data_IF_292544690628
#
_entry.id   IF_292544690628
#
_cell.length_a   1.000
_cell.length_b   1.000
_cell.length_c   1.000
_cell.angle_alpha   90.00
_cell.angle_beta   90.00
_cell.angle_gamma   90.00
#
_symmetry.space_group_name_H-M   'P 1'
#
loop_
_entity.id
_entity.type
_entity.pdbx_description
1 polymer ?
#
# COMPACT_ATOMS: atom_id res chain seq x y z
N UNK A 1 -21.53 -40.34 56.72
CA UNK A 1 -23.13 -40.10 56.23
C UNK A 1 -22.50 -38.45 55.22
N UNK A 2 -22.80 -38.57 54.29
CA UNK A 2 -22.52 -37.09 53.25
C UNK A 2 -23.83 -36.07 53.66
N UNK A 3 -23.67 -34.92 54.01
CA UNK A 3 -25.04 -34.24 54.20
C UNK A 3 -26.13 -34.04 52.54
N UNK A 4 -27.67 -34.29 53.24
CA UNK A 4 -28.72 -33.87 52.02
C UNK A 4 -28.54 -32.44 51.51
N UNK A 5 -27.73 -31.37 51.71
CA UNK A 5 -28.04 -30.04 51.79
C UNK A 5 -27.20 -30.23 50.09
N UNK A 6 -26.28 -30.85 50.17
CA UNK A 6 -25.28 -30.43 48.78
C UNK A 6 -25.92 -31.25 47.80
N UNK A 7 -26.53 -32.20 47.62
CA UNK A 7 -27.10 -32.65 46.33
C UNK A 7 -28.12 -31.80 45.77
N UNK A 8 -28.64 -30.83 46.01
CA UNK A 8 -29.44 -29.94 45.59
C UNK A 8 -29.67 -28.75 44.73
N UNK A 9 -27.76 -28.22 44.59
CA UNK A 9 -26.77 -27.57 44.18
C UNK A 9 -26.59 -28.07 42.95
N UNK A 10 -26.57 -29.24 42.57
CA UNK A 10 -26.19 -29.29 40.92
C UNK A 10 -27.28 -29.83 39.99
N UNK A 11 -28.26 -29.94 40.42
CA UNK A 11 -29.73 -30.29 40.15
C UNK A 11 -30.82 -28.88 38.91
N UNK A 12 -29.17 -27.87 38.69
CA UNK A 12 -29.61 -26.61 37.86
C UNK A 12 -28.89 -25.87 36.91
N UNK A 13 -28.07 -27.17 36.56
CA UNK A 13 -27.08 -26.32 35.43
C UNK A 13 -27.07 -27.36 34.60
N UNK A 14 -28.38 -28.15 33.77
CA UNK A 14 -28.08 -28.61 32.64
C UNK A 14 -29.06 -27.53 31.48
N UNK A 15 -28.59 -26.60 31.52
CA UNK A 15 -29.43 -25.79 30.34
C UNK A 15 -27.80 -26.26 29.04
N UNK A 16 -28.66 -27.59 28.22
CA UNK A 16 -27.77 -27.74 27.36
C UNK A 16 -27.70 -26.43 26.14
N UNK A 17 -27.36 -25.62 26.42
CA UNK A 17 -26.40 -24.67 25.45
C UNK A 17 -25.81 -25.98 24.28
N UNK A 18 -27.47 -26.19 22.96
CA UNK A 18 -26.60 -26.17 21.39
C UNK A 18 -25.59 -25.89 21.49
N UNK A 19 -24.11 -26.42 21.56
CA UNK A 19 -23.18 -26.34 20.72
C UNK A 19 -23.24 -26.28 19.42
N UNK A 20 -23.82 -25.56 19.00
CA UNK A 20 -23.84 -25.88 17.46
C UNK A 20 -22.49 -25.92 16.59
N UNK A 21 -22.18 -26.73 15.81
CA UNK A 21 -21.52 -27.17 15.26
C UNK A 21 -20.50 -25.63 15.03
N UNK A 22 -19.03 -25.54 15.30
CA UNK A 22 -18.23 -24.62 15.50
C UNK A 22 -18.58 -24.10 13.75
N UNK A 23 -19.05 -23.27 13.45
CA UNK A 23 -19.36 -22.66 12.36
C UNK A 23 -17.67 -21.68 11.78
N UNK A 24 -17.08 -22.67 11.26
CA UNK A 24 -15.55 -22.66 11.28
C UNK A 24 -15.53 -22.82 9.35
N UNK A 25 -16.68 -22.85 8.78
CA UNK A 25 -16.36 -22.64 7.17
C UNK A 25 -15.73 -21.37 6.88
N UNK A 26 -14.67 -21.61 6.13
CA UNK A 26 -14.08 -20.48 5.26
C UNK A 26 -15.12 -19.46 4.82
N UNK A 27 -16.14 -19.98 4.43
CA UNK A 27 -17.64 -19.52 3.86
C UNK A 27 -18.30 -18.59 4.33
N UNK A 28 -18.10 -18.23 5.85
CA UNK A 28 -18.86 -17.45 6.89
C UNK A 28 -18.21 -15.86 7.03
N UNK A 29 -17.81 -15.59 6.55
CA UNK A 29 -16.75 -14.09 6.03
C UNK A 29 -17.75 -13.35 5.01
N UNK A 30 -19.06 -14.06 4.91
CA UNK A 30 -20.34 -13.32 4.00
C UNK A 30 -20.96 -12.02 3.78
N UNK A 31 -20.92 -11.37 5.25
CA UNK A 31 -21.23 -9.96 5.16
C UNK A 31 -21.17 -9.28 4.63
N UNK A 32 -19.79 -8.86 4.49
CA UNK A 32 -19.39 -7.92 3.64
C UNK A 32 -18.80 -8.02 2.56
N UNK A 33 -19.13 -7.41 1.76
CA UNK A 33 -18.62 -8.23 0.21
C UNK A 33 -18.16 -6.79 -0.90
N UNK A 34 -17.61 -6.86 -1.58
CA UNK A 34 -16.89 -5.25 -2.81
C UNK A 34 -16.59 -6.14 -3.27
N UNK A 35 -17.20 -5.34 -4.98
CA UNK A 35 -16.87 -5.59 -6.16
C UNK A 35 -15.34 -5.55 -6.33
N UNK A 36 -15.03 -6.87 -7.04
CA UNK A 36 -13.34 -7.26 -7.44
C UNK A 36 -13.47 -7.04 -8.77
N UNK A 37 -12.49 -6.42 -9.42
CA UNK A 37 -12.34 -6.79 -10.58
C UNK A 37 -11.86 -7.55 -11.71
N UNK A 38 -10.94 -8.59 -10.71
CA UNK A 38 -10.25 -9.64 -10.59
C UNK A 38 -8.83 -9.40 -11.96
N UNK A 39 -8.21 -8.01 -11.40
CA UNK A 39 -6.72 -7.47 -11.91
C UNK A 39 -7.65 -6.66 -13.51
N UNK A 40 -9.10 -6.98 -13.46
CA UNK A 40 -9.24 -5.92 -14.86
C UNK A 40 -8.85 -4.01 -14.78
N UNK A 41 -9.10 -3.70 -13.26
CA UNK A 41 -8.79 -2.48 -13.12
C UNK A 41 -7.18 -2.12 -13.03
N UNK A 42 -6.67 -3.13 -13.26
CA UNK A 42 -4.74 -3.01 -13.13
C UNK A 42 -4.22 -3.00 -14.35
N UNK A 43 -4.91 -3.81 -15.52
CA UNK A 43 -4.83 -3.84 -17.09
C UNK A 43 -3.91 -2.53 -17.44
N UNK A 44 -4.83 -1.45 -17.83
CA UNK A 44 -4.39 -0.17 -18.25
C UNK A 44 -2.97 0.50 -17.48
N UNK A 45 -2.20 -0.39 -16.58
CA UNK A 45 -1.31 0.12 -15.71
C UNK A 45 -0.45 -0.74 -15.30
N UNK A 46 -0.41 -1.95 -15.89
CA UNK A 46 0.50 -3.39 -15.72
C UNK A 46 1.76 -2.81 -16.10
N UNK A 47 2.50 -2.33 -16.59
CA UNK A 47 3.13 -1.67 -17.07
C UNK A 47 4.21 -0.45 -15.87
N UNK A 48 3.05 0.02 -15.82
CA UNK A 48 3.42 1.49 -14.99
C UNK A 48 3.86 0.56 -12.98
N UNK A 49 2.48 -0.19 -12.92
CA UNK A 49 2.95 -0.71 -11.76
C UNK A 49 4.22 -2.00 -11.56
N UNK A 50 4.16 -3.22 -12.49
CA UNK A 50 5.09 -3.56 -12.43
C UNK A 50 6.05 -4.16 -13.85
N UNK A 51 5.90 -3.35 -14.40
CA UNK A 51 6.79 -3.16 -15.61
C UNK A 51 8.44 -2.85 -15.16
N UNK A 52 9.91 -3.17 -15.78
CA UNK A 52 11.01 -2.94 -15.00
C UNK A 52 11.36 -2.09 -16.21
N UNK A 53 11.25 -1.69 -16.93
CA UNK A 53 11.96 -0.72 -18.24
C UNK A 53 12.03 0.83 -17.62
N UNK A 54 11.16 1.08 -16.42
CA UNK A 54 11.36 2.14 -16.20
C UNK A 54 11.58 2.25 -14.54
N UNK A 55 12.59 3.15 -13.86
CA UNK A 55 12.45 2.63 -12.43
C UNK A 55 10.86 3.10 -11.31
N UNK A 56 10.54 2.86 -10.46
CA UNK A 56 9.49 2.61 -10.19
C UNK A 56 8.99 3.98 -9.32
N UNK A 57 9.83 4.83 -8.99
CA UNK A 57 10.10 6.38 -9.19
C UNK A 57 9.37 6.99 -10.30
N UNK A 58 9.71 6.54 -10.97
CA UNK A 58 9.66 7.74 -11.98
C UNK A 58 8.25 7.24 -13.02
N UNK A 59 7.52 5.79 -12.43
CA UNK A 59 6.81 5.17 -13.11
C UNK A 59 4.76 5.74 -11.50
N UNK A 60 5.42 5.59 -10.73
CA UNK A 60 4.50 5.51 -9.58
C UNK A 60 4.26 7.10 -8.70
N UNK A 61 4.05 7.63 -8.66
CA UNK A 61 4.10 8.94 -7.98
C UNK A 61 2.99 9.23 -6.88
N UNK A 62 3.88 9.66 -5.63
CA UNK A 62 3.29 10.19 -4.85
C UNK A 62 3.00 11.21 -4.48
N UNK A 63 2.10 11.51 -3.33
CA UNK A 63 1.98 12.78 -3.08
C UNK A 63 1.17 14.26 -3.50
N UNK A 64 0.57 13.71 -4.50
CA UNK A 64 -0.44 14.57 -5.30
C UNK A 64 -1.25 14.49 -4.66
N UNK A 65 -2.19 16.09 -4.13
CA UNK A 65 -2.82 16.67 -3.45
C UNK A 65 -4.44 15.72 -4.34
N UNK A 66 -5.35 15.54 -3.56
CA UNK A 66 -6.22 14.11 -4.14
C UNK A 66 -7.81 15.55 -4.35
N UNK A 67 -7.68 16.03 -4.07
CA UNK A 67 -8.30 17.35 -4.07
C UNK A 67 -8.87 18.22 -5.91
N UNK A 68 -7.46 17.52 -7.06
CA UNK A 68 -6.97 17.81 -8.18
C UNK A 68 -7.48 16.90 -8.88
N UNK A 69 -8.15 16.25 -8.80
CA UNK A 69 -9.03 15.26 -9.24
C UNK A 69 -10.38 14.90 -8.57
N UNK A 70 -11.16 15.15 -9.42
CA UNK A 70 -12.89 14.60 -8.30
C UNK A 70 -13.28 13.19 -8.25
N UNK A 71 -12.63 12.09 -9.71
CA UNK A 71 -12.31 10.96 -9.20
C UNK A 71 -11.75 9.88 -8.01
N UNK A 72 -10.39 10.56 -8.32
CA UNK A 72 -9.48 10.97 -6.56
C UNK A 72 -9.98 11.21 -5.53
N UNK A 73 -10.90 11.62 -5.32
CA UNK A 73 -11.47 12.86 -4.63
C UNK A 73 -12.88 12.46 -3.52
N UNK A 74 -13.38 12.00 -4.67
CA UNK A 74 -14.52 10.55 -4.41
C UNK A 74 -14.62 9.83 -4.05
N UNK A 75 -13.98 9.05 -4.99
CA UNK A 75 -13.39 7.73 -4.64
C UNK A 75 -12.55 7.95 -2.59
N UNK A 76 -11.77 8.92 -2.31
CA UNK A 76 -10.88 8.42 -1.25
C UNK A 76 -12.31 9.20 -0.32
N UNK A 77 -13.69 10.20 -0.29
CA UNK A 77 -14.59 10.06 0.47
C UNK A 77 -15.29 9.02 0.46
N UNK A 78 -15.67 7.89 -0.66
CA UNK A 78 -16.31 7.03 -0.48
C UNK A 78 -15.78 6.15 0.37
N UNK A 79 -14.25 6.00 0.48
CA UNK A 79 -13.38 4.92 1.38
C UNK A 79 -13.79 5.13 2.55
N UNK A 80 -13.59 6.60 2.76
CA UNK A 80 -13.56 7.47 4.51
C UNK A 80 -15.35 6.65 4.89
N UNK A 81 -16.42 7.14 4.18
CA UNK A 81 -17.43 6.61 4.34
C UNK A 81 -17.70 5.11 4.87
N UNK A 82 -17.33 4.33 4.10
CA UNK A 82 -16.90 2.75 3.63
C UNK A 82 -15.76 1.93 4.79
N UNK A 83 -15.07 2.93 5.32
CA UNK A 83 -13.82 2.54 5.87
C UNK A 83 -14.41 1.46 7.02
N UNK A 84 -15.24 1.26 7.96
CA UNK A 84 -15.66 0.20 8.80
C UNK A 84 -16.13 -0.78 8.03
N UNK A 85 -16.84 -0.83 6.87
CA UNK A 85 -17.08 -2.09 6.25
C UNK A 85 -15.57 -2.75 5.15
N UNK A 86 -14.59 -1.78 5.07
CA UNK A 86 -13.74 -1.91 3.88
C UNK A 86 -12.26 -2.64 5.13
N UNK A 87 -12.43 -2.02 6.50
CA UNK A 87 -11.52 -3.10 7.49
C UNK A 87 -11.84 -4.00 7.73
N UNK A 88 -13.36 -4.54 8.02
CA UNK A 88 -13.72 -6.08 8.07
C UNK A 88 -13.47 -6.85 6.96
N UNK A 89 -14.05 -6.32 5.40
CA UNK A 89 -13.36 -7.17 4.07
C UNK A 89 -11.65 -6.82 3.95
N UNK A 90 -10.96 -6.20 4.36
CA UNK A 90 -9.31 -6.51 4.06
C UNK A 90 -9.13 -7.68 5.74
N UNK A 91 -9.78 -7.20 6.40
CA UNK A 91 -9.31 -8.39 7.26
C UNK A 91 -9.80 -9.95 6.95
N UNK A 92 -10.99 -10.06 6.54
CA UNK A 92 -11.35 -11.27 5.54
C UNK A 92 -10.72 -11.53 4.67
N UNK A 93 -9.74 -10.75 4.08
CA UNK A 93 -8.78 -11.01 2.91
C UNK A 93 -7.48 -11.82 3.32
N UNK A 94 -7.24 -11.04 4.25
CA UNK A 94 -5.63 -11.00 5.27
C UNK A 94 -6.24 -12.71 5.76
N UNK A 95 -7.17 -13.47 6.33
CA UNK A 95 -7.63 -14.36 6.86
C UNK A 95 -7.56 -15.41 6.17
N UNK A 96 -7.96 -15.16 4.55
CA UNK A 96 -8.02 -15.78 3.27
C UNK A 96 -7.10 -16.36 2.76
N UNK A 97 -6.13 -15.32 2.87
CA UNK A 97 -4.78 -15.48 1.77
C UNK A 97 -3.90 -15.72 3.12
N UNK A 98 -3.87 -15.34 4.38
CA UNK A 98 -3.04 -15.99 5.03
C UNK A 98 -1.13 -15.37 4.74
N UNK A 99 -1.84 -14.08 4.32
CA UNK A 99 -0.51 -12.90 4.03
C UNK A 99 -0.59 -12.02 3.72
N UNK A 100 0.38 -10.72 4.43
CA UNK A 100 0.01 -9.01 4.36
C UNK A 100 -0.31 -9.22 3.10
N UNK A 101 -0.93 -7.34 2.76
CA UNK A 101 -1.36 -7.55 1.43
C UNK A 101 -2.13 -6.26 1.77
N UNK A 102 -2.97 -5.55 0.58
CA UNK A 102 -3.63 -4.61 0.58
C UNK A 102 -4.34 -4.45 -0.42
N UNK A 103 -5.81 -3.72 -0.30
CA UNK A 103 -6.64 -3.67 -1.09
C UNK A 103 -6.29 -2.00 -2.28
N UNK A 104 -6.44 -2.40 -3.53
CA UNK A 104 -6.07 -1.45 -4.70
C UNK A 104 -7.33 -1.09 -5.75
N UNK A 105 -7.43 0.37 -5.87
CA UNK A 105 -8.40 0.85 -6.63
C UNK A 105 -8.18 1.67 -7.47
N UNK A 106 -8.31 1.68 -8.70
CA UNK A 106 -8.40 2.48 -9.85
C UNK A 106 -9.36 3.37 -9.70
N UNK A 107 -9.22 4.61 -9.58
CA UNK A 107 -9.77 5.80 -9.46
C UNK A 107 -10.81 6.11 -10.96
N UNK A 108 -10.06 5.71 -12.00
CA UNK A 108 -10.74 6.02 -13.39
C UNK A 108 -11.61 4.74 -13.52
N UNK A 109 -11.16 3.36 -13.65
CA UNK A 109 -12.48 2.02 -13.27
C UNK A 109 -13.38 2.33 -13.40
N UNK A 110 -14.40 1.84 -14.24
CA UNK A 110 -16.17 1.47 -13.68
C UNK A 110 -16.04 0.05 -13.60
N UNK A 111 -16.98 -0.87 -13.29
CA UNK A 111 -17.37 -2.14 -13.13
C UNK A 111 -18.51 -1.95 -14.47
N UNK A 112 -18.52 -2.81 -15.35
CA UNK A 112 -19.63 -2.97 -16.54
C UNK A 112 -21.02 -3.24 -16.04
N UNK A 113 -20.86 -3.86 -14.94
CA UNK A 113 -22.29 -4.26 -14.26
C UNK A 113 -22.70 -2.93 -13.07
N UNK A 114 -21.62 -2.67 -12.88
CA UNK A 114 -21.45 -1.47 -11.45
C UNK A 114 -21.22 -0.77 -11.73
N UNK A 115 -21.30 0.32 -12.29
CA UNK A 115 -20.44 1.32 -13.14
C UNK A 115 -20.34 2.60 -11.77
N UNK A 116 -21.42 2.81 -10.87
CA UNK A 116 -21.25 3.34 -9.73
C UNK A 116 -20.77 3.37 -8.42
N UNK A 117 -19.98 1.99 -8.41
CA UNK A 117 -19.46 1.44 -7.27
C UNK A 117 -17.46 1.12 -7.49
N UNK A 118 -16.81 1.27 -7.16
CA UNK A 118 -15.74 1.18 -6.81
C UNK A 118 -15.28 0.21 -6.62
N UNK A 119 -14.53 -1.10 -7.98
CA UNK A 119 -13.87 -2.37 -7.58
C UNK A 119 -12.51 -2.14 -6.43
N UNK A 120 -12.28 -3.24 -5.09
CA UNK A 120 -10.80 -3.06 -4.79
C UNK A 120 -10.86 -4.63 -5.09
N UNK A 121 -9.28 -4.65 -5.40
CA UNK A 121 -8.51 -6.02 -5.64
C UNK A 121 -7.65 -6.10 -4.26
N UNK A 122 -7.31 -7.45 -4.20
CA UNK A 122 -6.18 -7.70 -2.66
C UNK A 122 -5.26 -7.89 -4.05
N UNK A 123 -4.00 -7.17 -3.17
CA UNK A 123 -2.86 -7.65 -3.61
C UNK A 123 -1.91 -7.65 -2.92
N UNK A 124 -1.69 -9.48 -2.51
CA UNK A 124 -0.42 -10.00 -1.60
C UNK A 124 1.17 -9.37 -1.82
N UNK A 125 1.39 -9.62 -0.36
CA UNK A 125 2.99 -8.58 -0.34
C UNK A 125 3.74 -9.64 -1.24
N UNK A 126 3.61 -10.72 -2.14
CA UNK A 126 4.64 -10.66 -3.05
C UNK A 126 3.91 -10.36 -4.34
N UNK A 127 3.03 -10.12 -4.63
CA UNK A 127 2.67 -9.26 -5.90
C UNK A 127 3.03 -7.88 -5.76
N UNK A 128 2.76 -7.16 -4.31
CA UNK A 128 3.61 -5.67 -4.40
C UNK A 128 5.07 -5.96 -4.59
N UNK A 129 5.56 -6.58 -4.10
CA UNK A 129 7.39 -6.23 -4.19
C UNK A 129 7.73 -6.30 -5.46
N UNK A 130 7.09 -7.22 -6.63
CA UNK A 130 7.51 -6.88 -7.94
C UNK A 130 6.86 -5.38 -8.39
N UNK A 131 6.29 -4.10 -7.75
CA UNK A 131 6.53 -2.88 -7.94
C UNK A 131 7.67 -2.18 -8.03
N UNK A 132 8.30 -2.93 -7.23
CA UNK A 132 10.16 -2.22 -6.94
C UNK A 132 9.65 -1.13 -6.24
N UNK A 133 8.28 -0.44 -5.65
CA UNK A 133 8.06 1.06 -4.97
C UNK A 133 8.21 0.48 -3.92
N UNK A 134 9.23 1.50 -2.81
CA UNK A 134 9.52 1.17 -1.60
C UNK A 134 8.38 1.64 -0.94
N UNK A 135 7.20 2.89 -0.77
CA UNK A 135 6.92 2.80 -0.12
C UNK A 135 5.36 1.98 -0.44
N UNK A 136 4.61 1.58 -1.30
CA UNK A 136 4.08 0.35 -1.27
C UNK A 136 4.35 -1.02 -0.21
N UNK A 137 5.62 -1.51 -0.62
CA UNK A 137 6.10 -2.35 -0.44
C UNK A 137 6.08 -2.52 1.68
N UNK A 138 6.98 -1.03 1.62
CA UNK A 138 6.98 -0.84 3.51
C UNK A 138 5.65 -0.39 4.11
N UNK A 139 4.68 -0.51 3.25
CA UNK A 139 3.56 -0.10 3.83
C UNK A 139 2.90 -1.48 4.22
N UNK A 140 3.13 -2.12 3.21
CA UNK A 140 2.20 -3.88 3.93
C UNK A 140 3.34 -4.61 4.00
N UNK A 141 4.05 -4.81 3.69
CA UNK A 141 5.87 -5.64 4.95
C UNK A 141 5.50 -5.54 6.53
N UNK A 142 5.21 -3.46 7.13
CA UNK A 142 5.45 -3.85 8.13
C UNK A 142 3.74 -3.22 8.70
N UNK A 143 3.08 -3.56 8.46
CA UNK A 143 1.63 -3.53 9.32
C UNK A 143 0.66 -4.86 10.36
N UNK A 144 0.40 -4.16 11.15
CA UNK A 144 -0.66 -5.61 11.49
C UNK A 144 -1.79 -5.47 10.69
N UNK A 145 -2.45 -6.74 10.10
CA UNK A 145 -3.56 -6.94 9.51
C UNK A 145 -4.66 -6.87 10.18
N UNK A 146 -4.33 -7.46 11.83
CA UNK A 146 -5.57 -7.86 12.62
C UNK A 146 -6.04 -6.07 13.26
N UNK A 147 -5.73 -5.21 13.25
CA UNK A 147 -5.46 -3.85 13.60
C UNK A 147 -5.85 -2.92 12.13
N UNK A 148 -5.51 -2.92 10.86
CA UNK A 148 -5.03 -1.93 9.93
C UNK A 148 -5.36 -2.78 8.87
N UNK A 149 -6.05 -1.86 7.75
CA UNK A 149 -6.04 -2.52 6.27
C UNK A 149 -5.46 -1.20 5.53
N UNK A 150 -4.79 -1.97 4.78
CA UNK A 150 -3.67 -0.85 4.04
C UNK A 150 -4.81 -0.79 2.29
N UNK A 151 -4.99 0.22 2.21
CA UNK A 151 -5.64 0.51 0.39
C UNK A 151 -5.03 1.77 0.02
N UNK A 152 -4.33 1.26 -1.61
CA UNK A 152 -4.11 2.50 -2.55
C UNK A 152 -5.02 2.33 -3.44
N UNK A 153 -4.99 3.92 -3.71
CA UNK A 153 -5.79 4.41 -4.83
C UNK A 153 -4.95 4.64 -5.49
N UNK A 154 -4.73 4.64 -6.85
CA UNK A 154 -4.39 5.27 -7.72
C UNK A 154 -5.32 5.53 -8.89
N UNK A 155 -4.38 6.87 -9.65
CA UNK A 155 -5.04 7.85 -10.85
C UNK A 155 -4.11 6.55 -12.05
N UNK A 156 -4.62 6.38 -13.16
CA UNK A 156 -3.49 6.11 -14.45
C UNK A 156 -3.60 7.80 -14.95
N UNK A 157 -2.13 7.67 -15.47
CA UNK A 157 -2.04 8.77 -16.73
C UNK A 157 -2.54 8.73 -17.94
N UNK A 158 -2.90 9.44 -18.90
CA UNK A 158 -3.51 9.28 -20.05
C UNK A 158 -2.91 7.92 -20.92
N UNK A 159 -1.37 7.94 -20.68
CA UNK A 159 -0.15 6.70 -21.42
C UNK A 159 -0.59 5.65 -20.55
N UNK A 160 -1.28 5.34 -19.87
CA UNK A 160 -1.21 4.38 -19.06
C UNK A 160 0.35 3.77 -18.38
N UNK A 161 1.70 4.98 -19.02
CA UNK A 161 2.51 4.40 -18.32
C UNK A 161 3.38 4.66 -17.00
N UNK A 162 2.49 5.59 -16.72
CA UNK A 162 2.62 6.31 -14.96
C UNK A 162 1.45 6.70 -14.41
N UNK A 163 1.21 6.19 -13.11
CA UNK A 163 -0.14 6.40 -12.07
C UNK A 163 0.75 7.27 -10.75
N UNK A 164 -0.34 8.23 -10.54
CA UNK A 164 -1.02 9.13 -9.27
C UNK A 164 -0.94 7.78 -8.48
N UNK A 165 -0.49 8.06 -6.93
CA UNK A 165 -0.82 6.75 -5.98
C UNK A 165 -0.94 8.19 -4.32
N UNK A 166 -2.30 6.93 -3.77
CA UNK A 166 -2.43 7.15 -2.78
C UNK A 166 -2.86 6.16 -1.56
N UNK A 167 -2.76 6.48 -0.40
CA UNK A 167 -2.45 5.36 0.52
C UNK A 167 -3.67 5.66 1.91
N UNK A 168 -4.44 5.14 2.13
CA UNK A 168 -5.08 4.93 3.07
C UNK A 168 -4.86 4.05 4.09
N UNK A 169 -5.05 4.21 5.49
CA UNK A 169 -4.73 3.41 6.42
C UNK A 169 -6.18 3.20 7.14
N UNK A 170 -7.11 2.05 7.17
CA UNK A 170 -8.02 2.02 7.57
C UNK A 170 -7.90 1.11 9.13
N UNK A 171 -8.78 1.38 10.23
CA UNK A 171 -8.95 0.43 10.98
C UNK A 171 -10.12 -0.51 11.09
N UNK A 172 -9.32 -1.96 11.64
CA UNK A 172 -10.16 -3.19 11.36
C UNK A 172 -11.17 -2.78 12.45
N UNK A 173 -12.90 -3.16 12.23
CA UNK A 173 -13.69 -2.78 13.52
C UNK A 173 -13.23 -3.82 14.49
N UNK A 174 -13.62 -3.48 15.76
CA UNK A 174 -13.00 -3.83 17.19
C UNK A 174 -14.25 -5.38 17.08
N UNK A 175 -15.18 -5.19 16.92
CA UNK A 175 -16.27 -6.55 16.78
C UNK A 175 -15.58 -7.23 15.93
N UNK A 176 -15.30 -6.72 14.82
CA UNK A 176 -14.43 -8.46 13.65
C UNK A 176 -13.37 -8.80 14.58
N UNK A 177 -12.86 -8.04 14.84
CA UNK A 177 -11.04 -8.63 15.94
C UNK A 177 -11.75 -9.59 16.72
N UNK A 178 -12.69 -9.48 17.49
CA UNK A 178 -13.19 -10.04 18.71
C UNK A 178 -13.84 -11.55 18.27
N UNK A 179 -14.81 -11.21 16.89
CA UNK A 179 -15.34 -12.54 16.46
C UNK A 179 -14.55 -12.72 15.80
N UNK A 180 -13.46 -13.18 15.17
CA UNK A 180 -11.99 -13.85 14.10
C UNK A 180 -10.78 -13.96 15.36
N UNK A 181 -11.04 -13.63 16.40
CA UNK A 181 -10.11 -13.33 17.01
C UNK A 181 -9.07 -15.26 17.32
N UNK A 182 -9.49 -16.20 17.07
CA UNK A 182 -8.71 -17.19 17.24
C UNK A 182 -8.11 -17.60 15.68
N UNK A 183 -8.93 -17.40 14.37
CA UNK A 183 -8.46 -17.11 13.27
C UNK A 183 -7.07 -15.95 12.97
N UNK A 184 -7.42 -14.90 14.20
CA UNK A 184 -6.24 -14.02 13.71
C UNK A 184 -4.74 -14.55 14.21
N UNK A 185 -5.18 -15.17 15.80
CA UNK A 185 -4.13 -15.96 16.63
C UNK A 185 -3.48 -16.60 15.41
N UNK A 186 -4.00 -17.58 14.75
CA UNK A 186 -3.58 -18.52 14.02
C UNK A 186 -2.91 -18.04 12.73
N UNK A 187 -3.80 -16.70 12.52
CA UNK A 187 -3.20 -16.32 11.14
C UNK A 187 -1.73 -15.37 11.08
N UNK A 188 -1.89 -15.64 12.28
CA UNK A 188 -0.77 -13.74 12.89
C UNK A 188 0.86 -14.62 13.10
N UNK A 189 0.36 -16.13 13.85
CA UNK A 189 1.51 -16.88 14.01
C UNK A 189 1.86 -17.68 12.81
N UNK A 190 0.89 -17.84 11.37
CA UNK A 190 1.85 -18.42 10.10
C UNK A 190 2.55 -17.12 9.17
N UNK A 191 2.05 -16.22 9.68
CA UNK A 191 2.98 -14.80 9.56
C UNK A 191 4.60 -15.09 8.94
N UNK A 192 5.13 -14.79 7.81
CA UNK A 192 6.52 -14.56 7.77
C UNK A 192 7.35 -13.64 8.94
N UNK A 193 8.36 -14.23 8.93
CA UNK A 193 9.04 -13.47 10.30
C UNK A 193 9.41 -11.99 10.17
N UNK A 194 9.51 -10.68 10.58
CA UNK A 194 9.55 -9.52 9.46
C UNK A 194 10.99 -9.27 9.37
N UNK A 195 12.28 -9.83 9.48
CA UNK A 195 12.94 -10.05 8.33
C UNK A 195 13.20 -10.48 7.01
N UNK A 196 11.90 -11.38 6.76
CA UNK A 196 11.85 -12.18 5.42
C UNK A 196 11.25 -11.02 4.59
N UNK A 197 10.59 -10.34 5.53
CA UNK A 197 9.57 -9.27 4.48
C UNK A 197 10.60 -8.19 3.68
N UNK A 198 11.91 -8.64 2.78
CA UNK A 198 12.83 -8.16 2.15
C UNK A 198 11.99 -6.43 1.68
N UNK A 199 12.44 -5.74 1.57
CA UNK A 199 11.48 -4.54 0.48
C UNK A 199 13.00 -4.62 -0.70
N UNK A 200 12.26 -4.47 -2.27
CA UNK A 200 13.34 -4.38 -3.15
C UNK A 200 12.87 -3.11 -3.92
N UNK A 201 14.00 -2.18 -3.79
CA UNK A 201 14.20 -0.56 -4.80
C UNK A 201 15.01 -0.73 -5.86
N UNK A 202 14.53 -0.44 -7.08
CA UNK A 202 15.32 -0.10 -8.30
C UNK A 202 16.69 1.15 -7.95
N UNK A 203 16.40 1.25 -7.14
CA UNK A 203 17.76 2.56 -6.77
C UNK A 203 17.90 2.40 -5.14
N UNK A 204 18.67 2.15 -4.42
CA UNK A 204 19.26 2.56 -3.20
C UNK A 204 19.76 3.51 -3.46
N UNK A 205 19.43 4.55 -2.32
CA UNK A 205 19.47 6.30 -2.23
C UNK A 205 21.00 5.99 -2.12
N UNK A 206 21.45 6.84 -3.00
CA UNK A 206 23.21 6.82 -3.07
C UNK A 206 23.19 7.47 -1.66
N UNK A 207 24.24 7.13 -1.35
CA UNK A 207 24.96 7.37 0.24
C UNK A 207 25.43 8.54 0.02
N UNK A 208 25.01 9.50 0.39
CA UNK A 208 25.55 11.01 0.59
C UNK A 208 26.91 10.97 0.95
N UNK A 209 28.15 10.30 0.51
CA UNK A 209 29.13 10.44 0.51
C UNK A 209 29.70 11.70 1.00
N UNK A 210 29.64 12.01 2.38
CA UNK A 210 30.42 12.64 3.44
C UNK A 210 31.89 13.39 2.40
N UNK A 211 31.73 14.70 2.47
CA UNK A 211 32.68 15.55 1.77
C UNK A 211 34.36 14.83 1.99
N UNK A 212 35.23 14.37 1.15
CA UNK A 212 36.34 14.29 1.08
C UNK A 212 37.01 14.78 0.25
N UNK A 213 37.61 15.97 0.98
CA UNK A 213 38.38 17.13 0.18
C UNK A 213 39.38 16.63 -0.02
N UNK A 214 39.47 16.41 -1.44
CA UNK A 214 41.17 16.04 -1.89
C UNK A 214 41.28 17.35 -2.95
N UNK A 215 41.90 18.51 -2.15
CA UNK A 215 42.87 19.84 -2.41
C UNK A 215 44.04 19.26 -3.41
N UNK A 216 44.84 19.45 -4.69
CA UNK A 216 45.52 18.97 -4.73
C UNK A 216 46.70 20.35 -4.25
N UNK A 217 47.72 20.32 -3.26
CA UNK A 217 48.40 21.21 -2.78
C UNK A 217 49.49 21.80 -3.97
N UNK A 218 49.67 22.87 -4.40
CA UNK A 218 50.22 23.35 -5.14
C UNK A 218 51.99 23.07 -5.24
N UNK A 219 52.67 22.54 -6.23
CA UNK A 219 54.42 23.13 -6.50
C UNK A 219 54.80 23.93 -7.64
N UNK A 220 55.19 24.90 -7.57
CA UNK A 220 55.40 26.05 -8.14
C UNK A 220 56.59 25.42 -9.04
N UNK A 221 56.63 25.44 -10.23
CA UNK A 221 57.62 26.37 -11.41
C UNK A 221 57.26 26.63 -12.53
N UNK A 222 57.82 28.03 -12.96
CA UNK A 222 57.74 29.05 -14.14
C UNK A 222 58.09 28.18 -15.01
N UNK A 223 57.15 28.80 -16.19
CA UNK A 223 57.75 29.93 -17.69
C UNK A 223 56.50 30.94 -17.95
N UNK A 224 57.32 31.62 -18.21
CA UNK A 224 56.53 33.20 -19.00
C UNK A 224 56.30 33.50 -20.10
N UNK A 225 54.77 33.44 -20.94
CA UNK A 225 55.00 33.96 -21.90
C UNK A 225 53.15 34.50 -22.37
N UNK A 226 53.34 36.40 -22.30
CA UNK A 226 52.60 37.33 -22.52
C UNK A 226 51.89 37.30 -23.46
N UNK A 227 50.68 37.33 -23.45
CA UNK A 227 49.82 38.30 -24.58
C UNK A 227 48.40 38.88 -23.95
N UNK A 228 47.71 40.18 -24.43
CA UNK A 228 47.07 41.18 -24.38
C UNK A 228 45.41 40.63 -24.59
N UNK A 229 44.52 41.17 -24.29
CA UNK A 229 42.85 41.61 -24.71
C UNK A 229 42.33 40.34 -25.01
N UNK A 230 40.52 40.62 -24.12
CA UNK A 230 39.62 41.55 -24.08
C UNK A 230 38.48 40.86 -23.43
N UNK A 231 38.20 41.72 -22.78
CA UNK A 231 36.64 41.55 -22.02
C UNK A 231 35.41 40.47 -22.67
N UNK A 232 35.73 39.59 -21.64
CA UNK A 232 33.83 38.87 -22.12
C UNK A 232 33.47 38.70 -20.77
N UNK A 233 32.12 39.18 -20.08
CA UNK A 233 31.03 38.38 -19.08
C UNK A 233 30.91 37.24 -19.31
N UNK A 234 30.98 35.78 -18.45
CA UNK A 234 30.21 34.51 -18.61
C UNK A 234 28.90 34.77 -18.72
N UNK A 235 28.15 34.90 -19.59
CA UNK A 235 26.51 34.86 -19.26
C UNK A 235 25.77 33.09 -18.43
N UNK A 236 25.01 33.56 -17.25
CA UNK A 236 24.83 32.38 -16.89
C UNK A 236 23.72 31.42 -17.44
N UNK A 237 24.28 29.82 -17.28
CA UNK A 237 23.34 28.86 -18.12
C UNK A 237 21.94 28.95 -17.25
N UNK A 238 21.00 29.53 -18.50
CA UNK A 238 19.80 29.58 -18.17
C UNK A 238 19.11 28.35 -17.78
N UNK A 239 18.57 28.11 -16.57
CA UNK A 239 18.26 26.59 -15.74
C UNK A 239 16.89 26.62 -16.77
N UNK A 240 17.22 25.01 -17.52
CA UNK A 240 16.06 24.32 -17.99
C UNK A 240 14.54 24.76 -16.88
N UNK A 241 13.58 25.32 -17.79
CA UNK A 241 12.06 25.56 -16.82
C UNK A 241 11.74 24.45 -16.66
N UNK A 242 12.02 23.95 -15.13
CA UNK A 242 10.88 23.40 -14.70
C UNK A 242 9.15 22.97 -15.20
N UNK A 243 9.03 21.86 -16.76
CA UNK A 243 8.07 21.41 -16.35
C UNK A 243 6.75 21.39 -15.27
N UNK A 244 5.96 21.79 -15.14
CA UNK A 244 4.94 20.83 -14.12
C UNK A 244 4.66 19.55 -14.34
N UNK A 245 5.21 18.48 -13.62
CA UNK A 245 4.65 17.56 -13.82
C UNK A 245 3.44 16.99 -13.63
N UNK A 246 2.52 17.88 -12.87
CA UNK A 246 0.87 17.43 -13.23
C UNK A 246 0.09 17.94 -14.19
N UNK A 247 0.98 18.74 -15.26
CA UNK A 247 0.25 18.78 -16.71
C UNK A 247 0.30 17.36 -17.40
N UNK A 248 0.97 16.67 -17.11
CA UNK A 248 0.60 14.86 -17.70
C UNK A 248 -0.98 14.02 -17.30
N UNK A 249 -1.17 14.61 -16.25
CA UNK A 249 -2.40 14.01 -15.40
C UNK A 249 -3.87 14.08 -15.88
N UNK A 250 -4.02 15.50 -16.62
CA UNK A 250 -5.46 16.36 -16.83
C UNK A 250 -5.31 16.10 -18.32
#
# INVERSE_FOLDING_TARGET
MPSKTMTHAYNGTSTTLNSGIPRNSLTDFGNVRFIESRGAALEPVKNALFGKERYARDRIHWMFPPDKDERVAGLLTWIQTMAYNLGEYGLHKFLQTRERGALISNAEYRHPQHPNSPAFDWLSFDQLHMTMDKIMQESVAFYNPAVHVIVFVFLPSKSGNSVAMWRRKINVPNNARLTYQGEINVAIGGLRRDKDYVVHVDQLPRSVNKKVALSPKATKVTKVTKVTKTKAAPALPQKPKKRKWWQIFG
#
